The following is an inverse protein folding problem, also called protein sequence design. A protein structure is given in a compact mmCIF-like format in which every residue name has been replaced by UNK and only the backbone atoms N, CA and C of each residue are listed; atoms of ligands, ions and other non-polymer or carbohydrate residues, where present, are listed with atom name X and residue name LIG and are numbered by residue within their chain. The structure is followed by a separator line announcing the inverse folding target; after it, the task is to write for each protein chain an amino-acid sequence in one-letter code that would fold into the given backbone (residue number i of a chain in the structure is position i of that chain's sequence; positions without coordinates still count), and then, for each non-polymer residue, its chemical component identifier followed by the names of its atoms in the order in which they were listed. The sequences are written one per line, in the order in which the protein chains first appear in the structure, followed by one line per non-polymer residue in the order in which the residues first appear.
data_IF_050561846902
#
_entry.id   IF_050561846902
#
_cell.length_a   1.000
_cell.length_b   1.000
_cell.length_c   1.000
_cell.angle_alpha   90.00
_cell.angle_beta   90.00
_cell.angle_gamma   90.00
#
_symmetry.space_group_name_H-M   'P 1'
#
loop_
_entity.id
_entity.type
_entity.pdbx_description
1 polymer ?
#
# COMPACT_ATOMS: atom_id res chain seq x y z
N UNK A 1 21.18 0.74 16.93
CA UNK A 1 20.33 -0.08 17.89
C UNK A 1 20.51 -1.29 18.02
N UNK A 2 21.54 -1.64 17.75
CA UNK A 2 21.89 -3.30 18.60
C UNK A 2 22.94 -3.13 19.52
N UNK A 3 22.96 -2.03 20.15
CA UNK A 3 23.48 -1.18 21.39
C UNK A 3 22.82 -2.64 22.54
N UNK A 4 23.74 -3.61 23.16
CA UNK A 4 23.04 -4.66 24.25
C UNK A 4 22.51 -4.01 25.58
N UNK A 5 23.61 -2.96 26.01
CA UNK A 5 22.57 -2.06 26.86
C UNK A 5 20.95 -1.53 26.66
N UNK A 6 21.04 -0.73 25.86
CA UNK A 6 19.59 -0.64 25.24
C UNK A 6 18.61 -1.19 24.60
N UNK A 7 19.20 -3.02 25.09
CA UNK A 7 18.29 -3.92 24.18
C UNK A 7 17.54 -4.66 25.77
N UNK A 8 19.15 -4.99 26.65
CA UNK A 8 18.66 -5.50 27.94
C UNK A 8 18.19 -4.50 28.77
N UNK A 9 18.40 -2.84 28.26
CA UNK A 9 17.33 -2.43 29.14
C UNK A 9 15.64 -2.11 29.09
N UNK A 10 15.76 -2.38 27.96
CA UNK A 10 14.27 -2.00 27.32
C UNK A 10 13.31 -3.00 26.42
N UNK A 11 14.12 -3.73 26.65
CA UNK A 11 13.37 -5.24 26.21
C UNK A 11 13.10 -5.20 24.60
N UNK A 12 11.33 -5.94 24.92
CA UNK A 12 10.84 -5.71 23.62
C UNK A 12 9.90 -4.76 23.51
N UNK A 13 8.27 -4.57 22.87
CA UNK A 13 7.71 -3.52 23.26
C UNK A 13 7.01 -3.06 24.21
N UNK A 14 7.01 -3.95 25.38
CA UNK A 14 6.35 -3.88 26.84
C UNK A 14 7.37 -3.17 27.19
N UNK A 15 8.35 -3.09 27.37
CA UNK A 15 9.61 -2.51 28.06
C UNK A 15 9.98 -1.33 27.43
N UNK A 16 9.97 -0.93 26.07
CA UNK A 16 9.73 0.35 25.29
C UNK A 16 8.44 1.16 26.01
N UNK A 17 7.59 0.21 25.61
CA UNK A 17 5.88 1.51 26.43
C UNK A 17 6.55 2.11 27.87
N UNK A 18 6.45 1.09 29.06
CA UNK A 18 6.87 1.53 29.74
C UNK A 18 8.11 2.25 30.33
N UNK A 19 8.86 2.57 29.32
CA UNK A 19 9.99 4.26 29.81
C UNK A 19 9.09 4.93 28.88
N UNK A 20 8.28 4.64 27.62
CA UNK A 20 7.98 6.13 27.49
C UNK A 20 6.64 6.53 28.15
N UNK A 21 5.78 5.67 29.04
CA UNK A 21 5.41 6.07 29.97
C UNK A 21 5.49 6.38 30.84
N UNK A 22 6.72 5.86 31.58
CA UNK A 22 7.59 6.57 32.69
C UNK A 22 8.14 8.22 32.67
N UNK A 23 8.47 8.23 31.62
CA UNK A 23 9.35 9.92 31.13
C UNK A 23 8.62 10.55 30.03
N UNK A 24 6.92 10.67 30.60
CA UNK A 24 5.82 10.96 30.02
C UNK A 24 6.22 11.38 28.38
N UNK A 25 6.70 10.74 27.48
CA UNK A 25 7.12 10.46 26.36
C UNK A 25 5.59 10.65 25.31
N UNK A 26 5.25 11.01 24.41
CA UNK A 26 4.15 10.89 23.89
C UNK A 26 4.27 9.43 22.99
N UNK A 27 2.65 8.45 23.30
CA UNK A 27 2.39 7.12 23.29
C UNK A 27 1.38 6.87 23.14
N UNK A 28 1.25 5.99 22.17
CA UNK A 28 -0.37 5.29 22.16
C UNK A 28 0.11 3.49 22.13
N UNK A 29 -1.04 3.30 23.06
CA UNK A 29 -0.78 2.11 23.89
C UNK A 29 -1.09 0.78 22.61
N UNK A 30 0.24 0.09 22.38
CA UNK A 30 -0.15 -0.94 21.57
C UNK A 30 -0.90 -2.14 21.79
N UNK A 31 -1.11 -1.84 23.08
CA UNK A 31 -1.33 -3.20 23.64
C UNK A 31 -3.22 -3.72 23.85
N UNK A 32 -3.52 -2.54 23.73
CA UNK A 32 -4.99 -2.56 23.09
C UNK A 32 -5.52 -3.03 21.62
N UNK A 33 -4.87 -2.88 20.76
CA UNK A 33 -5.51 -3.41 19.78
C UNK A 33 -4.97 -4.66 19.53
N UNK A 34 -5.93 -5.42 18.69
CA UNK A 34 -5.92 -6.74 18.30
C UNK A 34 -4.91 -6.89 16.91
N UNK A 35 -4.11 -5.42 16.66
CA UNK A 35 -3.46 -6.12 15.29
C UNK A 35 -2.80 -4.93 15.41
N UNK A 36 -1.54 -4.57 14.90
CA UNK A 36 -0.65 -3.66 14.45
C UNK A 36 -0.86 -3.04 13.21
N UNK A 37 -0.74 -1.48 12.85
CA UNK A 37 -0.89 -0.83 11.92
C UNK A 37 0.12 -0.16 11.36
N UNK A 38 0.51 0.06 9.78
CA UNK A 38 1.70 0.59 9.57
C UNK A 38 1.18 1.65 8.37
N UNK A 39 1.14 2.93 8.22
CA UNK A 39 0.95 3.72 7.14
C UNK A 39 2.04 4.72 6.83
N UNK A 40 1.76 5.15 5.31
CA UNK A 40 2.23 6.27 4.84
C UNK A 40 1.16 6.51 3.22
N UNK A 41 1.73 7.47 2.25
CA UNK A 41 1.13 8.06 1.50
C UNK A 41 0.64 7.20 0.49
N UNK A 42 1.20 5.97 0.60
CA UNK A 42 0.57 4.79 -0.68
C UNK A 42 -0.32 3.76 -0.10
N UNK A 43 -0.16 3.79 1.18
CA UNK A 43 -0.86 2.90 1.72
C UNK A 43 -0.47 2.39 3.22
N UNK A 44 -1.84 1.57 3.68
CA UNK A 44 -2.05 1.47 5.36
C UNK A 44 -1.65 -0.41 5.15
N UNK A 45 -0.82 -0.94 6.49
CA UNK A 45 -0.65 -2.06 6.32
C UNK A 45 -1.37 -2.54 7.73
N UNK A 46 -2.54 -3.25 8.06
CA UNK A 46 -2.79 -3.83 9.21
C UNK A 46 -2.34 -5.36 9.91
N UNK A 47 -1.60 -5.82 10.40
CA UNK A 47 -1.31 -7.18 10.45
C UNK A 47 -0.42 -7.56 11.91
N UNK A 48 0.03 -9.07 12.01
CA UNK A 48 0.43 -9.16 13.72
C UNK A 48 -0.63 -9.78 14.52
N UNK A 49 -0.62 -10.28 15.37
CA UNK A 49 -1.56 -10.58 17.06
C UNK A 49 -2.72 -11.54 16.13
N UNK A 50 -3.82 -11.03 16.48
CA UNK A 50 -5.24 -12.03 16.29
C UNK A 50 -5.33 -12.00 14.41
N UNK A 51 -4.69 -11.32 13.62
CA UNK A 51 -4.86 -10.72 12.16
C UNK A 51 -3.78 -12.59 11.69
N UNK A 52 -2.76 -12.89 12.51
CA UNK A 52 -2.22 -14.71 11.97
C UNK A 52 -2.96 -15.44 12.36
N UNK A 53 -4.00 -15.39 13.15
CA UNK A 53 -5.14 -16.52 12.90
C UNK A 53 -5.93 -15.95 11.59
N UNK A 54 -5.86 -17.32 10.55
CA UNK A 54 -6.61 -17.02 9.45
C UNK A 54 -8.39 -16.86 9.71
N UNK A 55 -8.49 -18.02 10.68
CA UNK A 55 -9.83 -17.58 11.04
C UNK A 55 -10.46 -16.31 11.12
N UNK A 56 -9.73 -15.46 12.08
CA UNK A 56 -9.92 -14.32 12.23
C UNK A 56 -10.21 -13.49 11.02
N UNK A 57 -11.47 -13.11 10.93
CA UNK A 57 -12.38 -12.00 9.75
C UNK A 57 -11.75 -10.71 9.65
N UNK A 58 -11.49 -10.35 8.45
CA UNK A 58 -10.81 -8.55 8.54
C UNK A 58 -11.59 -7.75 8.83
N UNK A 59 -12.26 -8.20 8.93
CA UNK A 59 -13.66 -7.31 9.28
C UNK A 59 -13.74 -6.52 11.02
N UNK A 60 -13.06 -7.42 11.47
CA UNK A 60 -11.89 -6.52 12.83
C UNK A 60 -11.09 -5.69 12.75
N UNK A 61 -10.75 -5.15 11.04
CA UNK A 61 -9.77 -3.67 10.73
C UNK A 61 -10.65 -2.73 10.60
N UNK A 62 -10.07 -1.55 11.84
CA UNK A 62 -10.72 -0.28 11.46
C UNK A 62 -10.17 0.59 10.42
N UNK A 63 -10.11 0.60 9.24
CA UNK A 63 -10.00 1.69 8.00
C UNK A 63 -9.53 2.77 8.03
N UNK A 64 -8.14 3.22 7.85
CA UNK A 64 -7.62 4.38 8.31
C UNK A 64 -7.71 5.19 6.68
N UNK A 65 -7.76 4.41 5.84
CA UNK A 65 -7.69 5.34 4.27
C UNK A 65 -8.78 5.31 3.76
N UNK A 66 -9.79 4.39 4.52
CA UNK A 66 -10.98 4.41 3.63
C UNK A 66 -12.40 4.43 4.55
N UNK A 67 -13.65 3.64 3.92
CA UNK A 67 -14.39 3.10 4.60
C UNK A 67 -14.42 1.57 4.99
N UNK A 68 -15.48 1.10 5.89
CA UNK A 68 -15.24 -0.40 5.83
C UNK A 68 -16.47 -0.72 5.15
N UNK A 69 -16.23 -1.23 4.38
CA UNK A 69 -17.08 -1.48 3.05
C UNK A 69 -18.05 -2.63 3.16
N UNK A 70 -17.67 -3.40 4.11
CA UNK A 70 -18.35 -4.80 4.41
C UNK A 70 -19.27 -3.98 5.91
N UNK A 71 -19.35 -2.70 5.86
CA UNK A 71 -20.35 -2.56 7.13
C UNK A 71 -21.73 -1.78 6.39
N UNK A 72 -22.45 -2.83 6.85
CA UNK A 72 -24.05 -2.25 5.95
C UNK A 72 -24.84 -1.20 6.68
N UNK A 73 -23.96 -0.19 7.17
CA UNK A 73 -24.56 1.46 7.59
C UNK A 73 -23.78 2.17 7.10
N UNK A 74 -22.11 1.95 6.03
CA UNK A 74 -21.59 2.36 5.53
C UNK A 74 -22.45 2.51 3.86
N UNK A 75 -23.06 4.08 3.80
CA UNK A 75 -23.42 4.28 1.95
C UNK A 75 -22.23 4.81 1.21
N UNK A 76 -21.96 4.28 0.08
CA UNK A 76 -21.51 4.17 -0.60
C UNK A 76 -21.77 4.72 -2.55
N UNK A 77 -21.75 6.26 -2.43
CA UNK A 77 -22.90 6.28 -3.63
C UNK A 77 -21.93 6.49 -4.72
N UNK A 78 -22.14 5.72 -6.02
CA UNK A 78 -21.50 5.80 -7.30
C UNK A 78 -20.90 6.87 -7.42
N UNK A 79 -19.86 7.35 -7.99
CA UNK A 79 -18.59 8.45 -8.53
C UNK A 79 -18.33 7.97 -10.00
N UNK A 80 -17.99 8.70 -11.10
CA UNK A 80 -17.45 8.76 -12.02
C UNK A 80 -16.33 9.42 -12.08
N UNK A 81 -15.32 8.73 -12.32
CA UNK A 81 -13.63 9.44 -11.95
C UNK A 81 -13.03 9.54 -13.36
N UNK A 82 -12.51 11.01 -13.72
CA UNK A 82 -11.76 11.59 -14.88
C UNK A 82 -10.26 11.18 -14.39
N UNK A 83 -9.62 10.28 -14.98
CA UNK A 83 -7.85 10.63 -14.65
C UNK A 83 -7.24 10.82 -15.78
N UNK A 84 -6.55 11.58 -16.11
CA UNK A 84 -5.74 12.30 -17.48
C UNK A 84 -4.16 11.68 -16.82
N UNK A 85 -3.61 11.22 -18.11
CA UNK A 85 -2.52 10.64 -18.04
C UNK A 85 -1.52 11.54 -19.67
N UNK A 86 -0.31 11.78 -18.80
CA UNK A 86 0.65 12.25 -19.80
C UNK A 86 2.09 11.43 -19.95
N UNK A 87 2.29 10.78 -20.77
CA UNK A 87 3.42 9.90 -21.04
C UNK A 87 3.75 8.84 -19.83
N UNK A 88 2.34 8.38 -20.17
CA UNK A 88 1.77 7.31 -18.68
C UNK A 88 2.09 7.93 -17.10
N UNK A 89 1.75 9.19 -17.08
CA UNK A 89 1.69 9.34 -15.47
C UNK A 89 0.32 9.92 -15.34
N UNK A 90 -0.17 9.40 -14.22
CA UNK A 90 -1.16 10.36 -14.09
C UNK A 90 -0.95 11.79 -13.74
N UNK A 91 -1.82 12.52 -14.08
CA UNK A 91 -1.57 14.31 -14.48
C UNK A 91 -2.69 15.16 -13.79
N UNK A 92 -4.06 14.63 -13.72
CA UNK A 92 -5.24 14.89 -13.50
C UNK A 92 -6.27 14.03 -12.58
N UNK A 93 -6.95 14.22 -11.74
CA UNK A 93 -8.24 13.79 -11.42
C UNK A 93 -9.62 14.64 -11.63
N UNK A 94 -10.37 14.28 -12.57
CA UNK A 94 -11.77 15.12 -12.71
C UNK A 94 -11.54 16.50 -13.25
N UNK A 95 -10.33 16.63 -13.81
CA UNK A 95 -10.29 18.09 -14.64
C UNK A 95 -8.99 18.57 -13.88
N UNK A 96 -9.17 18.62 -12.49
CA UNK A 96 -8.25 19.21 -11.51
C UNK A 96 -6.27 18.93 -11.60
N UNK A 97 -5.75 20.01 -12.04
CA UNK A 97 -4.53 19.94 -11.62
C UNK A 97 -3.80 20.19 -10.20
N UNK A 98 -2.57 19.37 -10.07
CA UNK A 98 -1.98 19.55 -8.80
C UNK A 98 -0.79 19.74 -8.76
N UNK A 99 -0.14 20.48 -7.84
CA UNK A 99 0.81 21.06 -7.40
C UNK A 99 2.28 20.11 -7.51
N UNK A 100 2.24 19.28 -7.24
CA UNK A 100 3.19 18.08 -7.24
C UNK A 100 2.33 16.13 -6.73
N UNK A 101 2.73 15.48 -7.59
CA UNK A 101 2.27 13.90 -7.67
C UNK A 101 1.69 13.85 -6.07
N UNK A 102 2.33 14.14 -4.74
CA UNK A 102 2.04 13.70 -3.94
C UNK A 102 0.48 14.39 -3.61
N UNK A 103 0.14 15.45 -3.65
CA UNK A 103 -1.40 16.05 -3.79
C UNK A 103 -2.25 15.37 -4.56
N UNK A 104 -1.76 14.99 -5.74
CA UNK A 104 -2.36 14.15 -6.60
C UNK A 104 -2.87 12.82 -5.75
N UNK A 105 -1.72 11.73 -5.69
CA UNK A 105 -2.43 10.66 -4.78
C UNK A 105 -2.62 11.36 -3.40
N UNK A 106 -2.49 11.91 -2.75
CA UNK A 106 -3.70 12.39 -1.55
C UNK A 106 -5.02 12.75 -2.05
N UNK A 107 -5.18 13.25 -3.11
CA UNK A 107 -6.49 13.52 -3.83
C UNK A 107 -7.10 11.91 -4.22
N UNK A 108 -6.51 11.03 -4.53
CA UNK A 108 -6.77 9.74 -5.26
C UNK A 108 -7.04 8.59 -4.31
N UNK A 109 -6.21 8.87 -2.89
CA UNK A 109 -6.49 8.25 -1.68
C UNK A 109 -8.00 8.72 -1.18
N UNK A 110 -7.99 9.99 -1.17
CA UNK A 110 -9.10 10.64 -0.80
C UNK A 110 -10.61 10.04 -1.59
N UNK A 111 -10.28 10.59 -2.48
CA UNK A 111 -11.42 9.38 -3.75
C UNK A 111 -11.89 7.97 -3.44
N UNK A 112 -10.39 7.06 -4.12
CA UNK A 112 -10.51 5.79 -3.88
C UNK A 112 -11.18 5.34 -2.01
N UNK A 113 -10.74 6.53 -1.16
CA UNK A 113 -10.68 6.01 0.34
C UNK A 113 -12.51 5.91 0.82
N UNK A 114 -13.18 6.96 0.20
CA UNK A 114 -14.72 7.23 -0.03
C UNK A 114 -15.40 5.59 -0.50
N UNK A 115 -14.72 5.22 -1.36
CA UNK A 115 -15.44 3.98 -2.04
C UNK A 115 -14.87 2.77 -1.58
N UNK A 116 -14.06 2.84 -0.73
CA UNK A 116 -13.65 1.55 -0.13
C UNK A 116 -12.37 0.82 -0.61
N UNK A 117 -11.61 1.59 -2.20
CA UNK A 117 -11.25 0.70 -2.82
C UNK A 117 -9.87 0.15 -2.31
N UNK A 118 -9.39 -0.50 -2.67
CA UNK A 118 -7.85 -0.93 -2.57
C UNK A 118 -7.35 -1.87 -1.13
N UNK A 119 -8.71 -2.37 -0.41
CA UNK A 119 -8.59 -3.27 0.81
C UNK A 119 -8.26 -4.80 0.25
N UNK A 120 -7.42 -5.16 0.69
CA UNK A 120 -7.13 -6.43 0.53
C UNK A 120 -6.68 -7.23 1.44
N UNK A 121 -7.21 -8.71 1.81
CA UNK A 121 -6.40 -9.84 3.12
C UNK A 121 -5.58 -10.96 2.32
N UNK A 122 -4.32 -10.44 2.52
CA UNK A 122 -3.02 -11.26 1.40
C UNK A 122 -2.25 -11.95 2.24
N UNK A 123 -1.84 -12.98 1.88
CA UNK A 123 -1.03 -14.13 2.61
C UNK A 123 0.14 -14.09 1.74
N UNK A 124 1.67 -13.43 2.53
CA UNK A 124 2.46 -13.43 1.20
C UNK A 124 3.55 -13.86 2.25
N UNK A 125 4.65 -14.47 1.13
CA UNK A 125 5.93 -14.72 1.43
C UNK A 125 7.04 -13.78 1.92
N UNK A 126 7.42 -13.89 3.15
CA UNK A 126 8.66 -12.79 3.75
C UNK A 126 9.98 -13.36 2.78
N UNK A 127 10.79 -12.52 2.68
CA UNK A 127 12.09 -12.28 2.21
C UNK A 127 12.70 -13.74 2.70
N UNK A 128 12.77 -14.27 3.76
CA UNK A 128 12.73 -15.37 4.78
C UNK A 128 12.20 -16.55 4.54
N UNK A 129 11.24 -16.78 3.37
CA UNK A 129 10.18 -17.54 2.99
C UNK A 129 8.88 -17.64 3.82
N UNK A 130 9.07 -17.30 5.69
CA UNK A 130 8.37 -17.06 6.03
C UNK A 130 6.32 -16.50 5.64
N UNK A 131 5.69 -17.44 5.83
CA UNK A 131 4.14 -16.64 5.56
C UNK A 131 4.04 -15.90 6.43
N UNK A 132 3.13 -14.72 5.74
CA UNK A 132 2.77 -13.99 6.83
C UNK A 132 1.01 -13.43 6.18
N UNK A 133 0.20 -13.16 7.16
CA UNK A 133 -0.89 -12.41 6.52
C UNK A 133 -0.84 -10.83 6.95
N UNK A 134 -1.36 -9.57 6.14
CA UNK A 134 -1.52 -8.51 6.33
C UNK A 134 -2.87 -8.38 5.41
N UNK A 135 -4.08 -7.09 5.85
CA UNK A 135 -4.83 -6.64 5.56
C UNK A 135 -3.94 -5.32 5.04
N UNK A 136 -4.22 -5.14 3.67
CA UNK A 136 -3.87 -4.09 3.20
C UNK A 136 -4.81 -2.96 2.78
N UNK A 137 -4.41 -1.11 2.91
CA UNK A 137 -5.17 -0.63 2.57
C UNK A 137 -4.28 0.46 1.26
N UNK A 138 -4.82 0.74 -0.04
CA UNK A 138 -3.92 1.23 -1.03
C UNK A 138 -5.29 1.99 -2.18
N UNK A 139 -6.07 2.92 -1.53
CA UNK A 139 -7.25 3.17 -2.20
C UNK A 139 -6.91 3.85 -3.32
N UNK A 140 -5.79 4.78 -3.09
CA UNK A 140 -5.30 5.93 -4.28
C UNK A 140 -4.58 5.05 -5.55
N UNK A 141 -3.81 3.91 -5.16
CA UNK A 141 -2.90 3.46 -6.06
C UNK A 141 -4.07 2.16 -6.49
N UNK A 142 -5.10 1.75 -6.01
CA UNK A 142 -5.63 0.94 -6.90
C UNK A 142 -6.47 1.89 -7.50
N UNK A 143 -7.17 2.87 -7.56
CA UNK A 143 -7.84 4.14 -8.43
C UNK A 143 -6.86 4.22 -9.55
N UNK A 144 -5.41 4.48 -9.39
CA UNK A 144 -5.03 5.12 -10.61
C UNK A 144 -4.82 3.79 -11.26
N UNK A 145 -4.28 2.72 -10.27
CA UNK A 145 -4.14 0.86 -11.24
C UNK A 145 -5.02 0.94 -12.07
N UNK A 146 -6.52 0.89 -11.73
CA UNK A 146 -7.69 0.66 -12.48
C UNK A 146 -7.51 1.37 -13.91
N UNK A 147 -7.51 2.81 -13.72
CA UNK A 147 -7.69 4.01 -14.91
C UNK A 147 -6.73 3.21 -15.91
N UNK A 148 -4.95 3.36 -15.39
CA UNK A 148 -3.97 2.89 -15.47
C UNK A 148 -3.70 1.47 -16.69
N UNK A 149 -4.45 0.26 -15.89
CA UNK A 149 -4.89 -0.63 -16.69
C UNK A 149 -5.53 -0.42 -17.89
N UNK A 150 -6.34 0.21 -18.01
CA UNK A 150 -7.81 0.57 -18.73
C UNK A 150 -6.51 1.34 -20.38
N UNK A 151 -5.99 2.23 -19.85
CA UNK A 151 -4.56 2.89 -20.60
C UNK A 151 -4.15 1.93 -21.35
N UNK A 152 -3.31 1.25 -20.86
CA UNK A 152 -2.84 0.39 -21.44
C UNK A 152 -3.20 -0.57 -22.39
N UNK A 153 -4.64 -1.21 -21.64
CA UNK A 153 -5.44 -1.87 -22.35
C UNK A 153 -5.76 -1.14 -23.82
N UNK A 154 -6.15 -0.43 -24.09
CA UNK A 154 -6.48 0.50 -25.09
C UNK A 154 -5.35 0.71 -25.98
N UNK A 155 -4.15 0.89 -25.78
CA UNK A 155 -2.70 1.82 -26.43
C UNK A 155 -1.88 0.20 -26.54
N UNK A 156 -1.95 -0.68 -26.03
CA UNK A 156 -1.58 -2.46 -26.71
C UNK A 156 -1.86 -3.03 -26.87
N UNK A 157 -1.11 -4.14 -27.49
CA UNK A 157 -1.43 -5.60 -28.13
C UNK A 157 -1.13 -6.52 -26.95
N UNK A 158 -2.30 -7.77 -27.10
CA UNK A 158 -1.87 -8.72 -25.82
C UNK A 158 -0.71 -8.96 -25.70
N UNK A 159 0.26 -9.47 -26.45
CA UNK A 159 1.69 -9.84 -26.06
C UNK A 159 2.84 -8.62 -25.64
N UNK A 160 2.29 -7.48 -25.72
CA UNK A 160 2.74 -5.99 -25.01
C UNK A 160 2.40 -6.47 -23.85
N UNK A 161 1.28 -6.49 -23.52
CA UNK A 161 0.49 -6.39 -22.35
C UNK A 161 1.08 -7.99 -21.12
N UNK A 162 1.05 -9.33 -21.67
CA UNK A 162 1.61 -10.19 -21.28
C UNK A 162 2.99 -9.63 -20.47
N UNK A 163 4.15 -9.54 -21.36
CA UNK A 163 5.23 -9.34 -21.38
C UNK A 163 5.23 -7.78 -20.10
N UNK A 164 4.73 -7.00 -20.73
CA UNK A 164 4.55 -5.94 -19.00
C UNK A 164 4.07 -6.36 -17.55
N UNK A 165 2.97 -6.87 -17.69
CA UNK A 165 2.44 -7.69 -16.55
C UNK A 165 3.91 -8.76 -16.37
N UNK A 166 4.61 -9.53 -17.09
CA UNK A 166 5.62 -10.70 -16.19
C UNK A 166 6.70 -9.66 -15.78
N UNK A 167 7.23 -8.65 -16.56
CA UNK A 167 8.24 -7.83 -16.18
C UNK A 167 8.10 -7.01 -14.87
N UNK A 168 6.53 -6.41 -14.53
CA UNK A 168 6.15 -5.43 -14.06
C UNK A 168 6.01 -6.30 -12.59
N UNK A 169 5.94 -7.70 -12.68
CA UNK A 169 5.54 -9.08 -11.21
C UNK A 169 7.29 -8.35 -10.58
N UNK A 170 7.75 -9.31 -11.37
CA UNK A 170 9.21 -8.97 -11.22
C UNK A 170 10.20 -8.23 -10.78
N UNK A 171 9.55 -6.75 -11.68
CA UNK A 171 10.24 -5.86 -11.22
C UNK A 171 9.80 -5.41 -9.74
N UNK A 172 8.73 -5.65 -9.28
CA UNK A 172 8.06 -5.67 -7.87
C UNK A 172 8.60 -5.86 -6.99
N UNK A 173 8.70 -7.86 -7.03
CA UNK A 173 10.20 -8.59 -6.25
C UNK A 173 11.17 -8.00 -5.88
N UNK A 174 11.81 -7.83 -6.74
CA UNK A 174 12.86 -6.85 -6.52
C UNK A 174 12.92 -5.40 -5.83
N UNK A 175 11.84 -4.78 -5.96
CA UNK A 175 11.31 -3.42 -5.22
C UNK A 175 11.09 -3.55 -4.04
N UNK A 176 10.59 -5.01 -3.58
CA UNK A 176 10.42 -5.42 -2.28
C UNK A 176 11.42 -5.97 -1.49
N UNK A 177 12.59 -6.66 -2.22
CA UNK A 177 13.73 -7.14 -1.94
C UNK A 177 14.73 -5.80 -1.54
N UNK A 178 14.15 -4.81 -1.77
CA UNK A 178 15.16 -3.39 -1.61
C UNK A 178 15.97 -3.35 -2.48
N UNK A 179 16.26 -3.85 -3.88
CA UNK A 179 17.03 -4.11 -4.96
C UNK A 179 17.21 -3.06 -5.92
N UNK A 180 16.41 -1.92 -5.39
CA UNK A 180 16.15 -0.46 -6.35
C UNK A 180 17.93 -0.88 -7.40
N UNK A 181 19.38 -0.27 -6.59
CA UNK A 181 20.02 -0.62 -6.85
C UNK A 181 20.88 -1.49 -7.88
N UNK A 182 19.90 -2.52 -7.95
CA UNK A 182 20.78 -4.00 -8.50
C UNK A 182 20.43 -3.66 -9.94
N UNK A 183 21.60 -4.46 -11.19
CA UNK A 183 21.50 -4.13 -12.58
C UNK A 183 20.41 -4.68 -12.85
N UNK A 184 19.69 -5.64 -12.52
CA UNK A 184 18.45 -6.42 -12.88
C UNK A 184 17.12 -5.49 -12.64
N UNK A 185 17.14 -4.98 -11.97
CA UNK A 185 16.15 -4.05 -11.56
C UNK A 185 15.89 -2.56 -12.14
N UNK A 186 17.40 -2.35 -12.73
CA UNK A 186 17.70 -1.27 -13.71
C UNK A 186 16.99 -2.23 -15.03
N UNK A 187 17.49 -2.90 -15.51
CA UNK A 187 17.48 -3.69 -17.02
C UNK A 187 15.75 -3.80 -16.97
N UNK A 188 14.62 -3.98 -15.88
CA UNK A 188 13.67 -3.87 -16.22
C UNK A 188 13.20 -2.64 -16.22
N UNK A 189 13.10 -1.17 -15.01
CA UNK A 189 12.62 -0.38 -15.14
C UNK A 189 12.73 0.49 -16.21
N UNK A 190 13.61 0.30 -16.74
CA UNK A 190 13.94 1.23 -18.06
C UNK A 190 13.23 1.61 -19.71
N UNK A 191 13.37 -0.43 -19.80
CA UNK A 191 12.41 -0.93 -20.85
C UNK A 191 10.65 -0.36 -20.13
N UNK A 192 10.47 -0.66 -19.45
CA UNK A 192 8.84 -0.41 -18.87
C UNK A 192 8.40 0.86 -18.81
N UNK A 193 9.28 1.72 -18.51
CA UNK A 193 9.45 3.26 -18.40
C UNK A 193 9.46 3.50 -19.74
N UNK A 194 10.04 3.11 -20.51
CA UNK A 194 9.71 3.34 -22.25
C UNK A 194 8.47 3.27 -22.58
N UNK A 195 8.37 2.20 -22.71
CA UNK A 195 6.90 1.31 -23.22
C UNK A 195 5.96 2.36 -23.22
N UNK A 196 5.79 3.06 -21.99
CA UNK A 196 4.09 3.43 -21.48
C UNK A 196 4.56 5.17 -21.58
N UNK A 197 5.69 5.53 -21.56
CA UNK A 197 5.73 7.11 -22.07
C UNK A 197 5.68 7.24 -23.51
N UNK A 198 5.76 6.44 -24.61
CA UNK A 198 5.90 6.56 -25.85
C UNK A 198 4.68 6.23 -26.37
#
# INVERSE_FOLDING_TARGET
WLDPTFVDELGGRAGMSEFLQANNLPYRDPTEKAYSTDANIWGATHEAKALEDLSTSMEIVTPIMGVAHWDPDVDIATEDITIGFEEGWPTTLNGATFADSVALVMEANAIGGRHGLGMSDQIENRIIEAKSRGIYEGPGMALLQIGYERLLSAIHNENTLENYATMGRRLGRLLYEGRWFDPQCLMLREPLMRWVGS
#
